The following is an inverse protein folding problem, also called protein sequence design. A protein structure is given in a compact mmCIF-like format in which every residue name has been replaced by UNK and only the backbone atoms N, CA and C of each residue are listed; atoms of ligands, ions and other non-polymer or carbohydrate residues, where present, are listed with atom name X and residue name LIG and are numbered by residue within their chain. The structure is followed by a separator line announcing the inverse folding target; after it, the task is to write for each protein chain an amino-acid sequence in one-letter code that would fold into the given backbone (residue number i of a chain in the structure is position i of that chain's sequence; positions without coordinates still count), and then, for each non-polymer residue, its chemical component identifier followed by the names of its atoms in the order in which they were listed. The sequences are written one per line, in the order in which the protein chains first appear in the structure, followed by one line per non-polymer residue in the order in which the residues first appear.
data_IF_488514185934
#
_entry.id   IF_488514185934
#
_cell.length_a   1.000
_cell.length_b   1.000
_cell.length_c   1.000
_cell.angle_alpha   90.00
_cell.angle_beta   90.00
_cell.angle_gamma   90.00
#
_symmetry.space_group_name_H-M   'P 1'
#
loop_
_entity.id
_entity.type
_entity.pdbx_description
1 polymer ?
#
# COMPACT_ATOMS: atom_id res chain seq x y z
N UNK A 1 -3.23 0.65 -9.24
CA UNK A 1 -2.74 -0.20 -8.40
C UNK A 1 -3.74 -1.62 -7.76
N UNK A 2 -4.35 -1.79 -8.53
CA UNK A 2 -5.63 -3.05 -7.89
C UNK A 2 -6.14 -2.78 -7.14
N UNK A 3 -5.62 -4.12 -6.25
CA UNK A 3 -6.20 -4.12 -4.73
C UNK A 3 -5.08 -3.89 -3.60
N UNK A 4 -4.09 -3.31 -3.76
CA UNK A 4 -2.87 -3.01 -3.06
C UNK A 4 -3.31 -2.67 -1.60
N UNK A 5 -3.82 -1.52 -1.91
CA UNK A 5 -4.08 -0.58 -0.22
C UNK A 5 -5.19 -1.70 0.15
N UNK A 6 -6.46 -2.09 -0.42
CA UNK A 6 -7.12 -2.78 0.20
C UNK A 6 -7.06 -3.81 0.78
N UNK A 7 -5.63 -4.81 0.35
CA UNK A 7 -5.89 -5.71 0.79
C UNK A 7 -5.14 -5.71 2.16
N UNK A 8 -3.95 -4.55 2.30
CA UNK A 8 -3.03 -4.65 3.17
C UNK A 8 -4.58 -3.97 4.84
N UNK A 9 -5.60 -3.11 4.23
CA UNK A 9 -5.97 -2.97 5.54
C UNK A 9 -7.29 -3.53 5.44
N UNK A 10 -7.83 -4.63 4.41
CA UNK A 10 -8.22 -6.10 5.21
C UNK A 10 -7.36 -6.85 6.10
N UNK A 11 -6.21 -6.95 5.72
CA UNK A 11 -5.35 -7.36 6.89
C UNK A 11 -4.96 -6.65 8.26
N UNK A 12 -5.09 -5.33 8.33
CA UNK A 12 -4.50 -4.64 9.39
C UNK A 12 -5.82 -4.09 10.35
N UNK A 13 -7.00 -4.34 10.07
CA UNK A 13 -8.26 -3.89 10.20
C UNK A 13 -8.86 -4.75 11.44
N UNK A 14 -9.33 -6.45 11.13
CA UNK A 14 -9.57 -7.26 12.06
C UNK A 14 -7.97 -6.90 13.37
N UNK A 15 -6.80 -6.96 13.00
CA UNK A 15 -5.84 -6.75 14.21
C UNK A 15 -6.40 -4.84 15.18
N UNK A 16 -6.59 -4.21 14.83
CA UNK A 16 -6.99 -3.08 15.26
C UNK A 16 -8.35 -3.75 15.49
N UNK A 17 -9.26 -4.39 15.55
CA UNK A 17 -10.38 -4.47 15.81
C UNK A 17 -10.42 -5.45 17.47
N UNK A 18 -9.44 -6.03 17.16
CA UNK A 18 -8.92 -6.90 18.41
C UNK A 18 -8.43 -6.02 19.45
N UNK A 19 -7.61 -5.88 19.06
CA UNK A 19 -7.21 -4.57 20.32
C UNK A 19 -7.86 -3.30 20.67
N UNK A 20 -8.98 -2.87 20.03
CA UNK A 20 -10.47 -2.09 20.75
C UNK A 20 -11.24 -3.16 21.22
N UNK A 21 -11.33 -4.79 20.69
CA UNK A 21 -12.29 -5.26 21.77
C UNK A 21 -11.70 -5.57 23.52
N UNK A 22 -10.26 -5.47 23.32
CA UNK A 22 -9.31 -5.82 24.38
C UNK A 22 -9.27 -4.85 25.27
N UNK A 23 -9.83 -3.58 24.72
CA UNK A 23 -9.94 -2.13 25.78
C UNK A 23 -8.58 -1.40 25.42
N UNK A 24 -7.44 -1.94 24.62
CA UNK A 24 -6.40 -1.06 24.01
C UNK A 24 -6.90 0.08 23.16
N UNK A 25 -6.14 1.17 23.55
CA UNK A 25 -6.31 2.48 22.92
C UNK A 25 -5.47 2.08 21.70
N UNK A 26 -5.72 2.61 19.91
CA UNK A 26 -5.17 2.52 19.08
C UNK A 26 -5.11 3.90 18.44
N UNK A 27 -4.04 4.10 18.32
CA UNK A 27 -3.37 5.49 17.43
C UNK A 27 -2.96 4.80 16.26
N UNK A 28 -2.87 5.81 15.52
CA UNK A 28 -2.62 5.79 13.39
C UNK A 28 -1.49 6.77 13.55
N UNK A 29 -0.65 6.22 12.67
CA UNK A 29 0.65 6.63 12.07
C UNK A 29 0.29 6.83 10.33
N UNK A 30 -0.22 7.95 9.64
CA UNK A 30 -0.45 7.30 8.38
C UNK A 30 0.52 7.51 7.47
N UNK A 31 0.94 6.91 6.51
CA UNK A 31 1.81 7.01 4.79
C UNK A 31 1.37 7.30 4.07
N UNK A 32 0.99 8.04 3.37
CA UNK A 32 0.31 8.04 1.88
C UNK A 32 -1.12 8.63 1.61
N UNK A 33 -1.38 9.64 0.23
CA UNK A 33 -2.60 9.81 0.76
C UNK A 33 -4.44 8.93 0.71
N UNK A 34 -3.95 8.03 0.64
CA UNK A 34 -5.00 6.48 0.48
C UNK A 34 -5.28 6.21 2.18
N UNK A 35 -4.54 6.12 2.64
CA UNK A 35 -4.51 5.78 3.88
C UNK A 35 -5.07 6.96 4.64
N UNK A 36 -4.87 8.15 4.31
CA UNK A 36 -5.77 8.94 4.99
C UNK A 36 -6.76 9.08 4.94
N UNK A 37 -7.11 9.27 3.40
CA UNK A 37 -8.64 9.21 2.55
C UNK A 37 -9.83 8.20 3.08
N UNK A 38 -8.81 6.89 3.33
CA UNK A 38 -9.58 5.71 4.12
C UNK A 38 -9.93 5.73 5.75
N UNK A 39 -8.67 6.07 6.44
CA UNK A 39 -9.03 6.35 7.88
C UNK A 39 -9.83 7.60 8.00
N UNK A 40 -9.96 8.76 7.37
CA UNK A 40 -10.60 10.04 7.49
C UNK A 40 -12.12 9.69 7.88
N UNK A 41 -12.82 8.27 7.02
CA UNK A 41 -13.88 8.20 7.10
C UNK A 41 -14.09 7.04 7.64
N UNK A 42 -13.14 5.78 7.77
CA UNK A 42 -13.27 5.10 8.91
C UNK A 42 -13.43 5.34 10.30
N UNK A 43 -12.93 6.11 10.66
CA UNK A 43 -12.33 6.10 12.15
C UNK A 43 -11.09 5.97 12.50
N UNK A 44 -10.70 6.39 13.85
CA UNK A 44 -9.58 6.68 14.40
C UNK A 44 -9.04 7.36 14.79
N UNK A 45 -7.88 7.26 15.58
CA UNK A 45 -7.02 8.39 16.66
C UNK A 45 -5.66 8.81 15.36
N UNK A 46 -5.66 9.60 14.41
CA UNK A 46 -4.83 9.72 13.84
C UNK A 46 -3.37 10.99 14.58
N UNK A 47 -2.56 10.07 14.68
CA UNK A 47 -1.61 11.27 15.61
C UNK A 47 -0.77 11.80 14.63
N UNK A 48 -0.45 11.34 13.56
CA UNK A 48 0.83 11.91 12.36
C UNK A 48 0.14 11.28 11.01
N UNK A 49 0.56 11.94 10.12
CA UNK A 49 0.28 11.79 8.55
C UNK A 49 1.52 12.93 7.66
N UNK A 50 1.95 11.86 6.73
CA UNK A 50 2.63 11.96 5.73
C UNK A 50 1.67 11.52 4.54
N UNK A 51 2.21 12.77 3.62
CA UNK A 51 1.29 12.73 1.89
C UNK A 51 2.68 12.70 1.37
N UNK A 52 2.09 13.02 -0.20
CA UNK A 52 2.94 13.30 -1.38
C UNK A 52 4.37 13.00 -1.48
N UNK A 53 4.91 11.47 -1.03
CA UNK A 53 5.98 10.65 -1.35
C UNK A 53 6.61 10.85 -2.33
N UNK A 54 6.00 10.85 -3.49
CA UNK A 54 6.25 10.75 -4.73
C UNK A 54 6.69 9.17 -4.99
N UNK A 55 7.20 9.23 -6.26
CA UNK A 55 7.79 7.56 -6.70
C UNK A 55 9.25 7.41 -6.18
N UNK A 56 10.14 8.17 -5.76
CA UNK A 56 11.60 8.34 -5.10
C UNK A 56 11.39 8.87 -3.70
N UNK A 57 10.54 7.97 -2.38
CA UNK A 57 10.69 8.62 -1.20
C UNK A 57 12.01 9.02 -0.88
N UNK A 58 12.10 9.90 0.48
CA UNK A 58 13.42 10.41 0.49
C UNK A 58 13.05 10.03 2.22
N UNK A 59 14.09 9.80 3.23
CA UNK A 59 13.96 9.16 4.86
C UNK A 59 13.08 10.61 5.34
N UNK A 60 13.98 12.08 4.98
CA UNK A 60 13.84 13.29 5.89
C UNK A 60 12.60 13.52 5.74
N UNK A 61 11.85 13.19 4.72
CA UNK A 61 10.23 13.17 4.71
C UNK A 61 9.05 12.53 5.89
N UNK A 62 9.93 11.17 6.22
CA UNK A 62 9.33 10.01 7.16
C UNK A 62 9.77 10.28 8.74
N UNK A 63 10.91 11.18 8.87
CA UNK A 63 11.62 11.43 9.83
C UNK A 63 10.48 11.95 10.67
N UNK A 64 9.97 12.86 10.39
CA UNK A 64 8.82 13.63 11.48
C UNK A 64 7.57 12.78 11.85
N UNK A 65 7.41 11.71 11.10
CA UNK A 65 6.10 11.22 10.99
C UNK A 65 6.86 10.22 12.39
N UNK A 66 7.87 9.64 12.23
CA UNK A 66 8.45 8.16 13.02
C UNK A 66 8.82 8.82 14.66
N UNK A 67 9.54 9.92 14.21
CA UNK A 67 9.60 11.01 15.30
C UNK A 67 8.36 10.92 16.46
N UNK A 68 7.59 11.51 16.11
CA UNK A 68 6.19 11.58 16.94
C UNK A 68 5.86 9.92 17.26
N UNK A 69 5.83 9.10 17.02
CA UNK A 69 5.54 7.77 17.22
C UNK A 69 6.12 7.24 18.11
N UNK A 70 7.91 7.60 18.10
CA UNK A 70 9.10 7.24 19.04
C UNK A 70 8.95 8.20 20.20
N UNK A 71 8.40 9.19 20.47
CA UNK A 71 8.63 10.22 21.53
C UNK A 71 7.50 9.39 22.77
N UNK A 72 5.85 9.28 21.52
CA UNK A 72 5.36 8.28 22.56
C UNK A 72 5.54 7.30 22.85
N UNK A 73 6.46 6.21 22.83
CA UNK A 73 6.89 5.34 23.12
C UNK A 73 7.83 5.83 24.08
N UNK A 74 8.65 6.46 24.27
CA UNK A 74 9.57 6.76 25.32
C UNK A 74 8.92 7.82 26.17
N UNK A 75 7.82 8.08 26.09
CA UNK A 75 6.74 8.84 27.39
C UNK A 75 6.30 7.58 27.96
N UNK A 76 6.11 6.43 27.35
CA UNK A 76 5.27 5.26 28.01
C UNK A 76 4.04 5.36 27.38
N UNK A 77 3.31 6.26 26.76
CA UNK A 77 2.19 6.80 26.30
C UNK A 77 1.65 5.21 25.29
N UNK A 78 2.41 4.99 24.50
CA UNK A 78 2.99 3.58 24.00
C UNK A 78 2.88 2.37 23.47
N UNK A 79 2.95 1.17 23.75
CA UNK A 79 3.66 0.22 24.89
C UNK A 79 4.25 -0.80 23.81
N UNK A 80 3.53 -0.22 22.30
CA UNK A 80 3.98 -1.61 20.96
C UNK A 80 3.77 -0.69 19.41
N UNK A 81 4.40 -0.79 19.00
CA UNK A 81 4.29 -0.21 17.55
C UNK A 81 4.40 -0.90 16.41
N UNK A 82 3.44 -1.31 15.50
CA UNK A 82 3.18 -2.01 14.13
C UNK A 82 3.28 -1.19 12.75
N UNK A 83 4.17 -1.74 12.03
CA UNK A 83 4.16 -1.62 11.04
C UNK A 83 3.53 -2.37 9.60
N UNK A 84 2.58 -1.77 9.01
CA UNK A 84 1.54 -2.34 8.02
C UNK A 84 2.32 -1.83 6.33
N UNK A 85 2.63 -3.07 5.95
CA UNK A 85 3.25 -2.81 4.51
C UNK A 85 2.90 -4.01 3.69
N UNK A 86 2.84 -3.54 2.64
CA UNK A 86 3.29 -4.87 1.40
C UNK A 86 5.00 -5.48 1.14
N UNK A 87 4.92 -6.27 1.45
CA UNK A 87 6.25 -7.12 0.63
C UNK A 87 5.58 -7.21 -0.59
N UNK A 88 7.20 -7.26 -1.14
CA UNK A 88 7.39 -7.32 -2.88
C UNK A 88 7.98 -8.79 -2.82
N UNK A 89 7.00 -9.89 -2.85
CA UNK A 89 7.72 -10.91 -3.18
C UNK A 89 7.70 -11.34 -4.54
N UNK A 90 7.09 -10.93 -5.91
CA UNK A 90 7.45 -10.67 -7.10
C UNK A 90 6.43 -9.34 -7.84
N UNK A 91 6.66 -9.38 -9.51
CA UNK A 91 5.57 -8.20 -9.90
C UNK A 91 3.73 -8.82 -9.73
N UNK A 92 4.16 -10.08 -9.96
CA UNK A 92 2.62 -10.49 -9.56
C UNK A 92 1.78 -10.09 -8.18
N UNK A 93 2.54 -10.88 -7.18
CA UNK A 93 2.69 -10.93 -5.90
C UNK A 93 2.99 -9.67 -4.54
N UNK A 94 2.25 -8.98 -4.24
CA UNK A 94 2.56 -8.43 -3.16
C UNK A 94 1.70 -9.30 -1.77
N UNK A 95 2.27 -9.13 -0.76
CA UNK A 95 2.04 -9.75 0.38
C UNK A 95 1.99 -8.97 1.70
N UNK A 96 0.66 -8.38 2.21
CA UNK A 96 0.77 -7.77 2.85
C UNK A 96 0.47 -8.13 4.35
N UNK A 97 1.53 -7.26 4.94
CA UNK A 97 2.08 -7.67 6.32
C UNK A 97 2.26 -6.69 7.12
N UNK A 98 1.74 -6.84 8.66
CA UNK A 98 1.68 -6.47 9.96
C UNK A 98 2.88 -6.97 10.44
N UNK A 99 3.74 -6.64 11.08
CA UNK A 99 5.16 -6.52 11.63
C UNK A 99 5.13 -5.84 13.10
N UNK A 100 5.52 -6.69 14.30
CA UNK A 100 5.95 -5.58 15.16
C UNK A 100 7.34 -5.01 15.12
N UNK A 101 7.46 -3.36 15.10
CA UNK A 101 8.58 -2.84 15.15
C UNK A 101 9.25 -2.59 16.52
N UNK A 102 8.36 -2.27 17.09
CA UNK A 102 8.99 -1.99 18.93
C UNK A 102 7.80 -2.30 19.62
N UNK A 103 8.33 -3.16 20.76
CA UNK A 103 10.25 -3.80 21.40
C UNK A 103 10.55 -4.37 20.07
N UNK A 104 11.56 -4.47 20.32
CA UNK A 104 11.92 -5.44 19.11
C UNK A 104 12.30 -6.62 19.77
N UNK A 105 11.86 -8.15 19.38
CA UNK A 105 11.85 -9.11 19.53
C UNK A 105 13.54 -9.88 19.16
N UNK A 106 14.33 -10.56 20.72
CA UNK A 106 15.35 -11.20 20.13
C UNK A 106 15.19 -11.91 19.70
N UNK A 107 15.94 -12.58 18.28
CA UNK A 107 16.43 -14.01 17.66
C UNK A 107 16.74 -14.67 18.88
N UNK A 108 17.26 -15.73 19.64
CA UNK A 108 17.92 -16.64 20.09
C UNK A 108 19.32 -16.98 19.23
N UNK A 109 20.53 -16.63 18.79
CA UNK A 109 21.13 -16.85 17.96
C UNK A 109 22.12 -16.98 19.10
N UNK A 110 22.55 -18.35 18.70
CA UNK A 110 23.42 -18.99 19.44
C UNK A 110 25.26 -18.64 19.24
N UNK A 111 24.99 -18.30 18.29
CA UNK A 111 26.19 -17.74 17.52
C UNK A 111 26.42 -16.29 17.44
N UNK A 112 26.77 -15.71 18.96
CA UNK A 112 27.35 -14.29 18.79
C UNK A 112 29.19 -14.78 18.42
N UNK A 113 29.56 -14.62 17.73
CA UNK A 113 31.21 -14.17 17.98
C UNK A 113 31.05 -12.83 18.51
N UNK A 114 31.91 -12.56 20.19
CA UNK A 114 31.63 -11.64 21.09
C UNK A 114 33.17 -10.79 20.65
N UNK A 115 32.89 -9.33 19.60
CA UNK A 115 33.76 -8.53 19.52
C UNK A 115 33.36 -7.63 20.40
N UNK A 116 33.70 -7.29 21.61
CA UNK A 116 33.90 -5.88 21.93
C UNK A 116 34.47 -4.53 21.59
N UNK A 117 33.80 -3.88 21.61
CA UNK A 117 33.67 -2.43 20.58
C UNK A 117 34.17 -1.16 21.88
N UNK A 118 35.10 -0.26 21.55
CA UNK A 118 34.81 0.42 22.53
C UNK A 118 34.20 1.77 22.17
N UNK A 119 33.33 1.76 22.99
CA UNK A 119 32.47 2.81 22.06
C UNK A 119 32.58 4.55 22.38
N UNK A 120 32.32 5.47 22.19
CA UNK A 120 32.22 6.78 22.48
C UNK A 120 31.07 7.27 22.38
N UNK A 121 30.70 8.29 23.23
CA UNK A 121 30.77 8.42 24.51
C UNK A 121 30.84 7.11 25.25
N UNK A 122 29.57 6.39 25.63
CA UNK A 122 29.14 5.51 26.16
C UNK A 122 28.51 4.13 25.55
N UNK A 123 28.63 2.93 25.65
CA UNK A 123 27.81 1.92 25.02
C UNK A 123 25.99 2.22 25.14
N UNK A 124 25.62 2.67 25.92
CA UNK A 124 24.18 3.19 26.08
C UNK A 124 23.82 3.89 25.14
N UNK A 125 24.05 5.30 25.00
CA UNK A 125 24.34 6.58 24.32
C UNK A 125 24.20 5.97 22.88
N UNK A 126 25.42 5.58 22.48
CA UNK A 126 25.28 4.70 21.44
C UNK A 126 24.48 3.75 20.84
N UNK A 127 24.16 2.83 21.58
CA UNK A 127 23.18 1.73 21.62
C UNK A 127 21.72 2.80 21.32
N UNK A 128 21.43 3.78 21.73
CA UNK A 128 19.63 4.47 22.07
C UNK A 128 19.96 5.15 20.54
N UNK A 129 21.23 6.07 20.18
CA UNK A 129 21.25 6.30 19.02
C UNK A 129 21.10 5.33 17.50
N UNK A 130 21.96 4.39 17.76
CA UNK A 130 21.89 3.51 16.98
C UNK A 130 20.19 2.58 16.49
N UNK A 131 19.19 2.30 17.68
CA UNK A 131 18.10 1.96 17.95
C UNK A 131 16.95 2.89 16.78
N UNK A 132 17.14 4.15 17.31
CA UNK A 132 16.38 5.01 16.67
C UNK A 132 16.56 5.17 15.03
N UNK A 133 18.12 5.33 14.65
CA UNK A 133 17.82 4.92 13.24
C UNK A 133 17.81 3.61 12.41
N UNK A 134 18.09 2.34 13.44
CA UNK A 134 17.75 1.37 13.01
C UNK A 134 15.97 1.49 12.99
N UNK A 135 15.28 1.79 13.60
CA UNK A 135 13.57 2.00 13.29
C UNK A 135 13.71 2.79 12.03
N UNK A 136 13.99 4.06 11.95
CA UNK A 136 14.00 4.77 10.61
C UNK A 136 14.40 4.25 9.91
N UNK A 137 15.53 3.40 9.44
CA UNK A 137 15.74 2.97 8.43
C UNK A 137 14.89 1.23 8.08
N UNK A 138 14.54 0.90 8.99
CA UNK A 138 13.38 -0.10 8.91
C UNK A 138 11.72 0.34 8.20
N UNK A 139 11.61 1.61 8.38
CA UNK A 139 10.18 1.98 8.17
C UNK A 139 10.28 2.67 6.61
N UNK A 140 11.31 3.43 6.38
CA UNK A 140 12.16 3.79 5.56
C UNK A 140 12.32 3.01 4.23
N UNK A 141 13.28 1.46 4.30
CA UNK A 141 12.86 0.38 3.20
C UNK A 141 11.49 -0.04 3.46
N UNK A 142 10.72 -0.10 4.40
CA UNK A 142 8.96 -1.10 4.12
C UNK A 142 8.41 0.12 3.37
N UNK A 143 9.00 1.27 2.98
CA UNK A 143 8.22 2.53 2.46
C UNK A 143 8.66 2.55 0.71
N UNK A 144 9.77 1.95 0.81
CA UNK A 144 10.52 1.94 -0.60
C UNK A 144 10.19 0.15 -0.96
N UNK A 145 9.89 -0.45 -0.37
CA UNK A 145 9.56 -1.92 -0.94
C UNK A 145 7.98 -1.55 -1.36
N UNK A 146 7.22 -1.02 -0.32
CA UNK A 146 5.59 -0.77 -0.82
C UNK A 146 5.71 -0.05 -1.99
N UNK A 147 6.66 1.46 -2.52
CA UNK A 147 6.36 1.75 -3.49
C UNK A 147 6.79 0.66 -4.97
N UNK A 148 7.76 -0.47 -4.82
CA UNK A 148 8.30 -1.28 -5.59
C UNK A 148 6.79 -2.21 -5.52
N UNK A 149 5.87 -2.26 -4.64
CA UNK A 149 4.97 -2.89 -4.97
C UNK A 149 3.58 -2.41 -5.72
N UNK A 150 3.72 -1.49 -5.52
CA UNK A 150 2.55 -0.07 -6.04
C UNK A 150 3.09 -0.19 -7.56
N UNK A 151 4.70 -0.06 -8.00
CA UNK A 151 4.20 -0.13 -9.50
C UNK A 151 4.08 -1.79 -10.28
N UNK A 152 4.93 -2.86 -9.43
CA UNK A 152 4.15 -3.71 -9.86
C UNK A 152 2.56 -3.99 -9.71
N UNK A 153 1.96 -4.16 -8.56
CA UNK A 153 0.59 -3.89 -9.13
C UNK A 153 -0.38 -2.93 -10.05
N UNK A 154 0.24 -1.79 -9.93
CA UNK A 154 -0.23 -0.21 -10.93
C UNK A 154 0.00 -1.76 -12.58
N UNK A 155 1.18 -2.02 -12.23
CA UNK A 155 1.79 -2.43 -14.12
C UNK A 155 0.40 -3.90 -14.27
N UNK A 156 0.44 -4.73 -13.16
CA UNK A 156 -0.50 -5.83 -13.84
C UNK A 156 -1.87 -5.34 -14.08
N UNK A 157 -2.57 -4.11 -12.87
CA UNK A 157 -3.95 -3.85 -12.72
C UNK A 157 -3.76 -3.23 -14.49
N UNK A 158 -2.98 -2.67 -15.07
CA UNK A 158 -3.60 -1.69 -16.34
C UNK A 158 -2.99 -2.34 -17.53
N UNK A 159 -2.30 -3.87 -17.21
CA UNK A 159 -2.41 -4.70 -18.37
C UNK A 159 -3.98 -5.39 -18.59
N UNK A 160 -4.37 -6.00 -17.19
CA UNK A 160 -5.41 -6.48 -17.51
C UNK A 160 -6.78 -5.05 -17.47
N UNK A 161 -6.58 -4.36 -17.83
CA UNK A 161 -7.52 -3.10 -18.11
C UNK A 161 -7.47 -3.32 -19.57
N UNK A 162 -6.04 -3.07 -19.91
CA UNK A 162 -5.96 -3.10 -21.67
C UNK A 162 -6.56 -4.73 -22.18
N UNK A 163 -6.50 -5.03 -21.73
CA UNK A 163 -7.06 -6.96 -21.96
C UNK A 163 -8.43 -6.41 -21.90
N UNK A 164 -8.68 -6.36 -21.08
CA UNK A 164 -10.36 -6.18 -20.45
C UNK A 164 -10.76 -5.23 -22.28
N UNK A 165 -10.26 -3.71 -22.14
CA UNK A 165 -10.41 -3.20 -23.21
C UNK A 165 -10.53 -3.39 -24.84
N UNK A 166 -9.57 -4.00 -24.94
CA UNK A 166 -9.34 -5.04 -26.47
C UNK A 166 -10.88 -5.96 -26.33
N UNK A 167 -10.97 -7.08 -25.83
CA UNK A 167 -12.22 -7.62 -25.69
C UNK A 167 -13.75 -7.19 -25.79
N UNK A 168 -13.54 -5.62 -24.84
CA UNK A 168 -15.02 -4.83 -25.23
C UNK A 168 -14.47 -3.98 -26.79
N UNK A 169 -13.76 -3.92 -27.48
CA UNK A 169 -13.46 -3.23 -28.78
C UNK A 169 -13.49 -4.26 -29.70
N UNK A 170 -13.64 -5.57 -29.18
CA UNK A 170 -13.97 -6.54 -30.28
C UNK A 170 -15.33 -7.09 -30.08
N UNK A 171 -15.82 -6.86 -28.88
CA UNK A 171 -17.56 -7.19 -28.92
C UNK A 171 -17.96 -5.99 -30.26
N UNK A 172 -17.99 -4.86 -29.55
CA UNK A 172 -18.25 -3.66 -30.30
C UNK A 172 -18.36 -3.28 -31.72
N UNK A 173 -17.11 -3.76 -32.00
CA UNK A 173 -16.87 -3.85 -33.49
C UNK A 173 -17.65 -5.08 -34.48
N UNK A 174 -17.89 -6.06 -33.52
CA UNK A 174 -18.67 -7.15 -34.46
C UNK A 174 -20.33 -6.69 -34.27
N UNK A 175 -20.94 -5.46 -33.40
CA UNK A 175 -22.26 -5.06 -33.54
C UNK A 175 -22.27 -4.00 -34.37
N UNK A 176 -21.03 -3.16 -34.51
CA UNK A 176 -21.56 -2.29 -35.36
C UNK A 176 -21.19 -2.74 -36.77
N UNK A 177 -20.62 -4.09 -36.87
CA UNK A 177 -20.82 -4.87 -38.27
C UNK A 177 -21.80 -5.56 -38.88
N UNK A 178 -22.66 -5.71 -37.56
CA UNK A 178 -23.50 -5.78 -37.62
C UNK A 178 -25.00 -5.52 -38.04
N UNK A 179 -24.66 -3.99 -36.86
CA UNK A 179 -25.13 -3.08 -37.25
C UNK A 179 -25.41 -1.95 -38.61
N UNK A 180 -24.25 -2.34 -39.02
CA UNK A 180 -23.97 -1.88 -40.29
C UNK A 180 -24.51 -2.43 -41.46
N UNK A 181 -24.86 -3.71 -41.26
CA UNK A 181 -25.38 -4.45 -42.47
C UNK A 181 -26.94 -4.48 -42.38
N UNK A 182 -27.33 -4.72 -41.25
CA UNK A 182 -28.30 -4.32 -41.28
C UNK A 182 -28.83 -3.05 -41.53
N UNK A 183 -28.44 -1.98 -41.77
CA UNK A 183 -28.67 -1.29 -42.53
C UNK A 183 -28.43 -1.00 -43.78
N UNK A 184 -27.52 -1.40 -44.33
CA UNK A 184 -27.02 -1.24 -45.93
C UNK A 184 -28.76 -1.95 -46.51
N UNK A 185 -29.20 -3.43 -45.66
CA UNK A 185 -29.86 -4.20 -46.56
C UNK A 185 -31.62 -3.49 -46.22
N UNK A 186 -31.91 -2.38 -45.00
CA UNK A 186 -33.00 -1.68 -45.07
C UNK A 186 -32.82 -0.70 -45.87
N UNK A 187 -31.86 0.11 -46.28
CA UNK A 187 -31.51 1.04 -47.69
C UNK A 187 -32.20 0.23 -48.86
N UNK A 188 -31.35 -0.75 -49.43
CA UNK A 188 -31.78 -1.50 -50.35
C UNK A 188 -33.09 -1.80 -50.57
N UNK A 189 -33.75 -2.11 -49.57
CA UNK A 189 -35.25 -2.93 -49.20
C UNK A 189 -36.01 -1.51 -49.63
N UNK A 190 -35.42 -0.15 -48.68
CA UNK A 190 -36.50 0.39 -49.02
C UNK A 190 -36.36 1.57 -50.94
N UNK A 191 -35.31 1.56 -51.41
CA UNK A 191 -34.93 1.64 -52.49
C UNK A 191 -35.66 0.44 -53.71
N UNK A 192 -35.49 -1.31 -53.23
CA UNK A 192 -36.61 -1.70 -54.36
C UNK A 192 -37.80 -1.26 -54.10
N UNK A 193 -38.51 -1.30 -53.18
CA UNK A 193 -40.05 -1.34 -52.60
C UNK A 193 -40.26 -0.03 -53.19
N UNK A 194 -39.44 0.92 -52.82
CA UNK A 194 -40.31 2.55 -54.20
C UNK A 194 -39.89 2.85 -55.56
N UNK A 195 -39.06 1.88 -55.63
CA UNK A 195 -39.23 1.49 -57.22
C UNK A 195 -39.65 0.72 -57.91
N UNK A 196 -40.74 -0.38 -57.15
CA UNK A 196 -42.07 -1.09 -57.32
C UNK A 196 -43.24 -0.44 -57.34
N UNK A 197 -43.20 0.71 -56.29
CA UNK A 197 -44.74 1.50 -56.39
C UNK A 197 -44.74 2.39 -57.51
N UNK A 198 -44.10 2.57 -58.14
CA UNK A 198 -44.01 4.11 -59.95
C UNK A 198 -44.39 3.02 -60.75
#
# INVERSE_FOLDING_TARGET
CGGLNSNLFRKALPELKTWQEQGVEVELALVGNKAQTFFRSFGGNVVAAVADLGDAPHIEDLVGTIKVVLDKYDAGEIDEVYLASNKFVNTATQAPTVAKLVPLESEDSTEATHWDYLYEPDAKTALDLLMRRYIESSVFGSVVENVACEQGARMVAMKNAADNAGEMIDDLKLAYNKARQAAITAELSEIVSGSSAV
#
